data_IF_551804286413
#
_entry.id   IF_551804286413
#
_cell.length_a   1.000
_cell.length_b   1.000
_cell.length_c   1.000
_cell.angle_alpha   90.00
_cell.angle_beta   90.00
_cell.angle_gamma   90.00
#
_symmetry.space_group_name_H-M   'P 1'
#
loop_
_entity.id
_entity.type
_entity.pdbx_description
1 polymer ?
#
# COMPACT_ATOMS: atom_id res chain seq x y z
N UNK A 1 -14.04 12.75 -5.94
CA UNK A 1 -14.97 11.58 -6.23
C UNK A 1 -14.62 11.77 -7.18
N UNK A 2 -15.01 12.67 -8.91
CA UNK A 2 -14.47 12.79 -10.42
C UNK A 2 -12.81 12.07 -10.58
N UNK A 3 -11.93 12.65 -9.99
CA UNK A 3 -10.61 12.48 -10.32
C UNK A 3 -10.07 10.84 -10.10
N UNK A 4 -10.67 10.59 -9.44
CA UNK A 4 -10.38 9.34 -8.90
C UNK A 4 -10.80 8.70 -9.52
N UNK A 5 -12.18 8.48 -10.30
CA UNK A 5 -13.10 7.69 -10.66
C UNK A 5 -12.31 7.45 -12.60
N UNK A 6 -11.70 8.63 -12.64
CA UNK A 6 -10.55 9.02 -14.19
C UNK A 6 -9.63 8.36 -13.91
N UNK A 7 -8.94 7.78 -12.51
CA UNK A 7 -7.49 7.33 -12.17
C UNK A 7 -7.69 5.54 -12.59
N UNK A 8 -8.89 5.62 -12.10
CA UNK A 8 -9.71 4.34 -12.07
C UNK A 8 -9.65 3.83 -14.20
N UNK A 9 -9.94 4.48 -14.66
CA UNK A 9 -10.39 3.98 -16.34
C UNK A 9 -9.24 4.10 -16.92
N UNK A 10 -8.07 4.54 -16.43
CA UNK A 10 -6.73 4.28 -17.08
C UNK A 10 -6.05 3.04 -17.12
N UNK A 11 -5.43 2.60 -18.27
CA UNK A 11 -4.74 1.43 -18.27
C UNK A 11 -3.65 1.23 -17.33
N UNK A 12 -3.63 -0.12 -16.82
CA UNK A 12 -3.00 -0.57 -15.36
C UNK A 12 -1.51 0.20 -15.77
N UNK A 13 -0.36 -0.52 -16.64
CA UNK A 13 0.52 0.25 -17.10
C UNK A 13 0.87 1.71 -16.72
N UNK A 14 -0.51 2.90 -17.37
CA UNK A 14 -0.28 3.91 -16.94
C UNK A 14 -0.55 4.40 -15.55
N UNK A 15 -1.45 3.43 -14.95
CA UNK A 15 -1.80 3.57 -13.30
C UNK A 15 -0.73 3.60 -12.37
N UNK A 16 -0.27 2.07 -12.63
CA UNK A 16 1.44 1.89 -12.17
C UNK A 16 2.40 2.92 -11.86
N UNK A 17 2.24 3.46 -13.25
CA UNK A 17 3.63 4.52 -13.61
C UNK A 17 3.10 5.87 -12.66
N UNK A 18 1.97 6.03 -12.89
CA UNK A 18 1.27 7.15 -11.67
C UNK A 18 1.53 7.20 -10.53
N UNK A 19 1.02 6.16 -9.87
CA UNK A 19 1.54 5.68 -8.35
C UNK A 19 2.88 5.81 -8.12
N UNK A 20 3.37 4.83 -8.78
CA UNK A 20 5.13 4.39 -8.36
C UNK A 20 5.79 6.20 -8.60
N UNK A 21 5.40 7.44 -9.38
CA UNK A 21 5.63 8.67 -9.76
C UNK A 21 5.18 9.11 -8.56
N UNK A 22 3.71 9.20 -8.36
CA UNK A 22 3.27 10.06 -6.80
C UNK A 22 4.27 8.99 -5.19
N UNK A 23 4.21 8.13 -5.36
CA UNK A 23 4.91 7.46 -4.05
C UNK A 23 6.83 7.95 -4.16
N UNK A 24 6.95 8.59 -5.14
CA UNK A 24 8.36 8.58 -5.65
C UNK A 24 9.37 7.67 -5.21
N UNK A 25 8.60 6.52 -6.01
CA UNK A 25 8.88 4.81 -6.07
C UNK A 25 10.41 4.59 -5.98
N UNK A 26 10.91 5.54 -7.48
CA UNK A 26 12.16 5.83 -8.11
C UNK A 26 13.19 6.10 -6.86
N UNK A 27 12.61 7.17 -6.46
CA UNK A 27 13.93 7.73 -5.29
C UNK A 27 13.75 6.97 -4.17
N UNK A 28 13.10 5.75 -4.35
CA UNK A 28 13.80 5.02 -2.98
C UNK A 28 15.45 4.18 -3.07
N UNK A 29 15.66 3.17 -2.74
CA UNK A 29 17.22 2.57 -2.61
C UNK A 29 16.74 1.50 -3.57
N UNK A 30 17.49 0.85 -4.09
CA UNK A 30 17.33 -0.33 -4.89
C UNK A 30 16.87 -1.41 -4.14
N UNK A 31 16.98 -1.84 -2.91
CA UNK A 31 16.35 -2.74 -2.05
C UNK A 31 15.10 -2.91 -1.96
N UNK A 32 14.49 -1.73 -1.49
CA UNK A 32 13.35 -1.28 -1.54
C UNK A 32 12.39 -1.45 -3.04
N UNK A 33 12.76 -0.80 -3.61
CA UNK A 33 12.42 -1.05 -5.36
C UNK A 33 12.22 -2.37 -5.55
N UNK A 34 13.36 -3.22 -5.90
CA UNK A 34 13.55 -5.14 -6.09
C UNK A 34 12.19 -5.14 -5.33
N UNK A 35 12.13 -5.11 -3.67
CA UNK A 35 10.97 -5.98 -2.94
C UNK A 35 9.86 -5.26 -3.17
N UNK A 36 9.50 -4.42 -4.25
CA UNK A 36 8.52 -2.94 -4.31
C UNK A 36 7.59 -2.67 -3.10
N UNK A 37 8.47 -2.00 -2.35
CA UNK A 37 8.06 -1.29 -1.07
C UNK A 37 8.40 0.21 -1.36
N UNK A 38 7.42 1.02 -0.85
CA UNK A 38 7.72 2.70 -0.88
C UNK A 38 7.71 2.82 0.43
N UNK A 39 8.32 4.00 1.14
CA UNK A 39 8.53 4.98 1.78
C UNK A 39 7.61 5.72 1.89
N UNK A 40 6.34 6.55 2.67
CA UNK A 40 5.54 7.23 2.16
C UNK A 40 5.65 7.78 3.67
N UNK A 41 6.08 9.83 3.57
CA UNK A 41 6.51 10.50 2.56
C UNK A 41 8.20 9.31 2.60
N UNK A 42 8.59 9.88 1.33
CA UNK A 42 10.25 8.96 0.75
C UNK A 42 11.17 9.54 1.73
N UNK A 43 11.30 10.72 2.48
CA UNK A 43 12.41 10.83 3.98
C UNK A 43 11.85 10.29 5.35
N UNK A 44 10.72 9.27 5.08
CA UNK A 44 10.47 8.43 5.98
C UNK A 44 11.61 7.91 6.94
N UNK A 45 12.26 8.24 8.41
CA UNK A 45 12.86 8.03 9.25
C UNK A 45 12.41 6.47 9.42
N UNK A 46 12.41 5.22 9.23
CA UNK A 46 11.99 4.12 9.20
C UNK A 46 12.72 3.64 10.39
N UNK A 47 13.84 3.94 10.82
CA UNK A 47 14.79 3.35 11.60
C UNK A 47 14.70 3.69 13.19
N UNK A 48 14.11 5.15 13.04
CA UNK A 48 13.74 5.69 14.34
C UNK A 48 12.58 5.11 14.60
N UNK A 49 11.66 4.87 13.98
CA UNK A 49 10.32 4.24 14.14
C UNK A 49 10.13 2.84 14.40
N UNK A 50 11.41 2.24 14.23
CA UNK A 50 11.57 0.65 14.46
C UNK A 50 12.34 0.74 15.81
N UNK A 51 12.89 1.40 16.13
CA UNK A 51 13.61 1.38 17.40
C UNK A 51 12.91 2.01 18.33
N UNK A 52 12.18 2.86 18.62
CA UNK A 52 11.61 3.68 19.81
C UNK A 52 10.15 3.85 18.89
N UNK A 53 9.41 3.38 18.56
CA UNK A 53 7.53 3.71 18.48
C UNK A 53 6.59 3.00 17.39
N UNK A 54 7.72 1.53 17.36
CA UNK A 54 6.89 0.53 16.77
C UNK A 54 5.65 0.59 16.97
N UNK A 55 5.31 0.05 18.35
CA UNK A 55 4.40 0.18 19.09
C UNK A 55 3.37 0.77 18.55
N UNK A 56 3.46 2.06 17.77
CA UNK A 56 2.41 2.98 17.53
C UNK A 56 2.26 2.90 15.61
N UNK A 57 2.75 2.08 15.63
CA UNK A 57 2.18 1.36 14.15
C UNK A 57 1.33 0.01 13.80
N UNK A 58 0.39 0.63 13.12
CA UNK A 58 -0.72 -0.69 12.35
C UNK A 58 0.13 -1.25 10.97
N UNK A 59 -0.82 -2.53 11.07
CA UNK A 59 -0.77 -2.99 9.88
C UNK A 59 -1.90 -3.38 9.04
N UNK A 60 -2.40 -2.89 7.21
CA UNK A 60 -3.21 -4.06 6.97
C UNK A 60 -2.89 -4.63 6.30
N UNK A 61 -3.48 -5.96 5.57
CA UNK A 61 -3.20 -7.05 4.53
C UNK A 61 -4.48 -6.91 3.58
N UNK A 62 -4.02 -7.57 2.52
CA UNK A 62 -5.54 -7.86 1.74
C UNK A 62 -5.67 -9.36 1.80
N UNK A 63 -7.18 -10.03 1.92
CA UNK A 63 -7.17 -11.33 1.81
C UNK A 63 -6.93 -11.49 0.44
N UNK A 64 -6.65 -10.63 -0.54
CA UNK A 64 -6.45 -11.27 -2.14
C UNK A 64 -4.77 -11.73 -2.33
N UNK A 65 -4.27 -11.88 -1.34
CA UNK A 65 -2.54 -12.62 -1.38
C UNK A 65 -2.92 -14.18 -1.13
N UNK A 66 -3.17 -15.07 -2.45
CA UNK A 66 -3.58 -15.84 -2.69
C UNK A 66 -2.08 -16.94 -2.35
N UNK A 67 -2.43 -18.06 -2.27
CA UNK A 67 -1.22 -19.42 -1.57
C UNK A 67 -0.28 -19.08 -2.51
N UNK A 68 0.93 -20.01 -2.12
CA UNK A 68 1.89 -20.22 -3.03
C UNK A 68 1.59 -21.23 -3.95
N UNK A 69 0.92 -20.90 -5.02
CA UNK A 69 0.62 -21.75 -5.89
C UNK A 69 -1.04 -22.22 -6.08
N UNK A 70 -1.45 -23.73 -6.42
CA UNK A 70 -2.60 -24.12 -6.41
C UNK A 70 -3.71 -24.27 -5.33
N UNK A 71 -3.13 -24.06 -4.29
CA UNK A 71 -4.09 -23.81 -2.72
C UNK A 71 -4.98 -23.00 -2.55
N UNK A 72 -6.04 -23.56 -2.41
CA UNK A 72 -7.49 -22.54 -1.73
C UNK A 72 -7.05 -22.07 -0.38
N UNK A 73 -7.01 -21.03 0.34
CA UNK A 73 -7.60 -20.91 1.36
C UNK A 73 -8.86 -21.09 1.26
N UNK A 74 -9.44 -21.20 2.43
CA UNK A 74 -11.12 -22.17 3.13
C UNK A 74 -11.51 -21.12 2.78
N UNK A 75 -12.56 -20.64 1.58
CA UNK A 75 -13.32 -19.91 1.88
C UNK A 75 -14.76 -19.87 3.07
N UNK A 76 -14.27 -18.99 3.50
CA UNK A 76 -15.49 -19.18 4.68
C UNK A 76 -17.05 -18.80 4.92
N UNK A 77 -17.57 -18.06 3.52
CA UNK A 77 -19.21 -18.31 3.20
C UNK A 77 -18.93 -19.26 2.26
N UNK A 78 -19.26 -20.54 1.51
CA UNK A 78 -19.56 -20.91 -0.07
C UNK A 78 -20.69 -20.50 -0.49
N UNK A 79 -21.43 -19.95 0.21
CA UNK A 79 -22.56 -19.58 -0.43
C UNK A 79 -22.92 -18.38 -1.19
N UNK A 80 -22.25 -17.50 -0.95
CA UNK A 80 -21.56 -15.97 -1.30
C UNK A 80 -20.36 -15.75 -1.69
N UNK A 81 -19.75 -16.72 -1.58
CA UNK A 81 -18.43 -16.18 -1.72
C UNK A 81 -17.46 -15.41 -1.63
N UNK A 82 -17.81 -14.55 -0.46
CA UNK A 82 -17.69 -13.14 -0.25
C UNK A 82 -16.26 -13.34 1.10
N UNK A 83 -15.08 -12.76 1.26
CA UNK A 83 -13.82 -13.05 1.98
C UNK A 83 -14.31 -12.34 3.06
N UNK A 84 -14.16 -12.96 4.20
CA UNK A 84 -14.39 -12.30 5.63
C UNK A 84 -13.00 -12.18 5.86
N UNK A 85 -12.69 -11.36 7.16
CA UNK A 85 -11.19 -10.66 7.40
C UNK A 85 -10.77 -11.72 8.75
N UNK A 86 -11.37 -12.84 8.91
CA UNK A 86 -10.44 -13.72 9.28
C UNK A 86 -9.33 -14.80 8.66
N UNK A 87 -8.30 -14.14 9.13
CA UNK A 87 -7.11 -14.99 8.69
C UNK A 87 -6.64 -15.67 10.41
N UNK A 88 -7.16 -17.10 9.95
CA UNK A 88 -6.55 -18.00 11.03
C UNK A 88 -5.09 -17.95 11.57
N UNK A 89 -4.11 -17.52 11.17
CA UNK A 89 -2.70 -17.20 11.64
C UNK A 89 -2.57 -15.81 12.69
N UNK A 90 -3.52 -15.12 12.19
CA UNK A 90 -3.79 -13.99 13.12
C UNK A 90 -4.88 -13.86 14.04
N UNK A 91 -5.65 -14.78 14.28
CA UNK A 91 -6.61 -15.62 15.26
C UNK A 91 -5.59 -16.30 16.10
N UNK A 92 -4.61 -16.61 15.97
CA UNK A 92 -3.92 -18.32 16.75
C UNK A 92 -3.82 -19.64 16.53
N UNK A 93 -4.84 -19.52 15.13
CA UNK A 93 -5.08 -21.04 15.01
C UNK A 93 -4.13 -21.76 14.01
N UNK A 94 -3.87 -22.90 14.02
CA UNK A 94 -3.02 -23.41 13.33
C UNK A 94 -3.59 -23.31 11.63
N UNK A 95 -2.62 -22.95 10.70
CA UNK A 95 -3.37 -22.74 9.59
C UNK A 95 -1.94 -23.72 8.36
N UNK A 96 -2.40 -24.72 7.82
CA UNK A 96 -1.66 -25.05 6.69
C UNK A 96 -1.57 -24.86 5.80
N UNK A 97 -2.02 -23.92 5.55
CA UNK A 97 -2.16 -23.56 3.79
C UNK A 97 -1.20 -22.53 3.42
N UNK A 98 0.46 -22.85 2.92
CA UNK A 98 1.14 -22.19 2.50
C UNK A 98 1.15 -20.71 1.69
N UNK A 99 0.59 -19.61 2.20
CA UNK A 99 0.49 -18.64 1.72
C UNK A 99 1.13 -17.20 2.20
N UNK A 100 1.31 -16.25 1.51
CA UNK A 100 1.96 -15.17 1.56
C UNK A 100 1.70 -14.28 2.91
N UNK A 101 0.07 -14.13 2.41
CA UNK A 101 -0.45 -13.25 3.91
C UNK A 101 -0.20 -14.06 5.15
N UNK A 102 0.01 -15.65 4.98
CA UNK A 102 0.01 -15.56 6.28
C UNK A 102 1.84 -15.85 7.07
N UNK A 103 2.59 -15.79 5.53
CA UNK A 103 3.63 -15.54 5.78
C UNK A 103 4.28 -14.02 6.36
N UNK A 104 3.28 -12.84 5.78
CA UNK A 104 3.53 -11.53 6.75
C UNK A 104 3.07 -11.56 7.70
N UNK A 105 1.53 -12.17 7.97
CA UNK A 105 0.85 -12.06 9.78
C UNK A 105 2.32 -12.88 10.61
N UNK A 106 2.61 -13.90 9.91
CA UNK A 106 4.15 -14.54 11.15
C UNK A 106 5.15 -13.32 11.40
N UNK A 107 5.86 -12.76 10.55
CA UNK A 107 6.70 -11.79 10.54
C UNK A 107 6.55 -10.64 11.35
N UNK A 108 4.99 -10.13 11.16
CA UNK A 108 4.30 -8.99 11.54
C UNK A 108 4.42 -9.48 13.40
N UNK A 109 4.14 -10.30 13.65
CA UNK A 109 3.56 -11.11 14.60
C UNK A 109 5.26 -11.06 15.68
N UNK A 110 6.01 -12.26 15.00
CA UNK A 110 7.79 -12.21 15.40
C UNK A 110 8.15 -11.05 15.80
N UNK A 111 7.70 -9.68 15.29
CA UNK A 111 8.37 -8.47 15.89
C UNK A 111 7.05 -7.06 16.90
N UNK A 112 5.94 -8.30 17.30
CA UNK A 112 5.25 -7.60 18.21
C UNK A 112 4.15 -7.01 18.03
N UNK A 113 3.87 -6.83 16.71
CA UNK A 113 2.56 -6.98 16.22
C UNK A 113 1.11 -7.28 16.93
N UNK A 114 0.65 -6.59 17.30
CA UNK A 114 -0.47 -7.44 18.08
C UNK A 114 -1.97 -7.91 17.19
N UNK A 115 -2.79 -8.51 17.45
CA UNK A 115 -3.74 -8.88 16.50
C UNK A 115 -4.73 -7.48 16.17
N UNK A 116 -4.93 -6.77 17.45
CA UNK A 116 -5.72 -5.36 16.94
C UNK A 116 -5.03 -4.58 16.05
N UNK A 117 -3.74 -4.60 16.16
CA UNK A 117 -3.06 -3.60 15.17
C UNK A 117 -2.84 -4.30 13.89
N UNK A 118 -3.33 -5.00 13.53
CA UNK A 118 -3.16 -6.04 11.99
C UNK A 118 -4.73 -6.16 11.43
N UNK A 119 -5.19 -5.38 10.22
CA UNK A 119 -6.53 -5.42 9.66
C UNK A 119 -6.31 -6.21 8.43
N UNK A 120 -7.12 -7.35 8.26
CA UNK A 120 -7.50 -8.19 6.76
C UNK A 120 -8.50 -7.37 6.34
N UNK A 121 -7.94 -6.44 5.44
CA UNK A 121 -8.91 -5.68 4.57
C UNK A 121 -9.80 -6.88 3.74
N UNK A 122 -11.03 -6.44 4.11
CA UNK A 122 -12.45 -7.07 3.34
C UNK A 122 -12.96 -5.59 2.20
N UNK A 123 -12.84 -4.75 2.75
CA UNK A 123 -13.46 -4.09 2.22
C UNK A 123 -12.64 -2.38 2.15
N UNK A 124 -12.48 -1.06 1.28
CA UNK A 124 -12.03 -0.15 1.62
C UNK A 124 -12.44 0.80 2.86
N UNK A 125 -13.62 0.41 2.85
CA UNK A 125 -14.55 1.31 3.87
C UNK A 125 -14.15 0.72 5.15
N UNK A 126 -14.45 -0.09 5.02
CA UNK A 126 -14.05 -0.52 6.66
C UNK A 126 -12.61 -0.45 6.77
N UNK A 127 -11.67 -0.84 6.14
CA UNK A 127 -10.13 -0.44 6.14
C UNK A 127 -9.98 1.48 6.91
N UNK A 128 -11.09 2.05 6.00
CA UNK A 128 -10.42 3.40 6.62
C UNK A 128 -11.20 3.33 7.59
N UNK A 129 -12.73 3.11 8.32
CA UNK A 129 -13.05 3.60 9.48
C UNK A 129 -12.22 2.74 10.46
N UNK A 130 -11.50 1.99 10.39
CA UNK A 130 -10.37 1.21 11.07
C UNK A 130 -9.67 2.06 11.28
N UNK A 131 -8.74 2.40 10.50
CA UNK A 131 -7.50 3.43 10.74
C UNK A 131 -7.98 4.62 11.14
N UNK A 132 -8.98 5.07 10.71
CA UNK A 132 -9.51 6.10 12.02
C UNK A 132 -9.77 6.22 13.48
N UNK A 133 -10.43 5.03 13.56
CA UNK A 133 -10.43 4.63 15.21
C UNK A 133 -8.96 4.42 15.32
N UNK A 134 -7.98 3.63 15.03
CA UNK A 134 -6.64 3.69 15.13
C UNK A 134 -6.17 5.09 15.63
N UNK A 135 -6.23 5.93 14.65
CA UNK A 135 -5.73 7.19 14.87
C UNK A 135 -5.95 7.97 15.86
N UNK A 136 -7.50 7.98 16.28
CA UNK A 136 -7.75 8.43 17.79
C UNK A 136 -6.97 7.88 18.98
N UNK A 137 -6.64 6.08 19.02
CA UNK A 137 -6.44 5.26 19.52
C UNK A 137 -4.40 5.88 19.68
N UNK A 138 -4.13 7.06 18.97
CA UNK A 138 -2.69 7.20 18.89
C UNK A 138 -1.56 7.09 18.03
N UNK A 139 -2.04 5.77 17.41
CA UNK A 139 -1.15 4.86 16.23
C UNK A 139 -1.00 5.96 14.96
N UNK A 140 -0.24 5.88 14.56
CA UNK A 140 0.74 7.19 13.91
C UNK A 140 1.32 6.48 12.38
N UNK A 141 2.12 5.16 12.36
CA UNK A 141 2.23 4.56 11.39
C UNK A 141 1.93 3.19 10.97
N UNK A 142 2.20 3.03 9.34
CA UNK A 142 1.85 1.93 9.03
C UNK A 142 2.91 1.32 8.38
N UNK A 143 2.78 -0.16 8.62
CA UNK A 143 4.19 -0.95 8.66
C UNK A 143 3.90 -2.37 8.95
N UNK A 144 3.89 -2.99 7.71
CA UNK A 144 3.62 -2.66 6.09
C UNK A 144 1.92 -2.19 6.14
N UNK A 145 1.36 -1.56 5.17
CA UNK A 145 0.25 -1.76 4.58
C UNK A 145 0.30 -2.44 3.02
N UNK A 146 -0.16 -3.17 3.21
CA UNK A 146 -0.47 -3.79 1.63
C UNK A 146 -1.50 -3.67 0.75
N UNK A 147 -1.40 -3.38 -0.17
CA UNK A 147 -1.99 -3.51 -1.51
C UNK A 147 -1.72 -3.43 -3.24
N UNK A 148 -2.27 -3.55 -3.76
CA UNK A 148 -2.21 -3.67 -5.31
C UNK A 148 -1.60 -1.52 -5.42
N UNK A 149 -1.28 -1.78 -6.74
CA UNK A 149 -0.81 -0.74 -7.54
C UNK A 149 -2.78 0.28 -7.48
N UNK A 150 -3.52 -0.26 -8.39
CA UNK A 150 -5.07 0.19 -8.54
C UNK A 150 -6.00 0.80 -7.18
N UNK A 151 -5.54 -0.07 -6.00
CA UNK A 151 -6.35 0.11 -4.49
C UNK A 151 -4.92 1.39 -3.97
N UNK A 152 -3.96 0.88 -3.97
CA UNK A 152 -3.07 2.07 -3.37
C UNK A 152 -3.21 3.59 -4.04
N UNK A 153 -3.68 3.61 -5.23
CA UNK A 153 -3.57 4.80 -5.40
C UNK A 153 -4.06 6.03 -5.01
N UNK A 154 -5.48 5.24 -4.86
CA UNK A 154 -6.42 6.32 -4.40
C UNK A 154 -6.61 6.63 -2.83
N UNK A 155 -6.33 5.12 -2.44
CA UNK A 155 -6.24 5.02 -0.53
C UNK A 155 -4.91 5.92 -0.09
N UNK A 156 -3.90 5.95 -0.25
CA UNK A 156 -2.63 6.37 0.12
C UNK A 156 -2.81 8.03 0.18
N UNK A 157 -3.53 8.69 -0.50
CA UNK A 157 -4.06 10.07 -0.68
C UNK A 157 -4.84 10.20 0.03
N UNK A 158 -5.71 8.81 0.98
CA UNK A 158 -6.60 9.23 2.47
C UNK A 158 -6.11 9.34 3.02
N UNK A 159 -5.09 8.09 3.57
CA UNK A 159 -4.34 7.55 4.94
C UNK A 159 -3.49 8.32 5.06
N UNK A 160 -2.48 8.84 4.23
CA UNK A 160 -1.61 10.27 4.52
C UNK A 160 -2.02 11.66 4.39
N UNK A 161 -3.04 11.97 3.42
CA UNK A 161 -3.46 13.18 3.60
C UNK A 161 -4.32 13.69 4.54
N UNK A 162 -4.81 12.51 4.37
CA UNK A 162 -6.50 12.83 5.08
C UNK A 162 -6.21 11.96 6.71
N UNK A 163 -5.81 10.91 6.84
CA UNK A 163 -5.72 10.55 8.14
C UNK A 163 -4.58 11.00 8.85
N UNK A 164 -3.04 11.44 8.30
CA UNK A 164 -2.01 11.78 8.76
C UNK A 164 -1.08 10.78 9.03
N UNK A 165 -0.95 9.67 8.12
CA UNK A 165 -0.53 8.54 8.89
C UNK A 165 0.99 8.51 7.65
N UNK A 166 2.26 8.39 7.91
CA UNK A 166 3.35 7.66 7.43
C UNK A 166 3.69 6.49 7.82
N UNK A 167 4.73 5.73 6.88
CA UNK A 167 5.35 4.58 7.03
C UNK A 167 5.90 3.93 5.31
N UNK A 168 5.33 2.37 5.54
CA UNK A 168 5.90 1.79 4.49
C UNK A 168 4.41 1.12 3.90
N UNK A 169 4.76 1.27 2.33
CA UNK A 169 3.66 0.03 2.14
C UNK A 169 4.36 -0.64 0.85
N UNK A 170 3.55 -2.04 0.61
CA UNK A 170 4.22 -2.66 0.06
C UNK A 170 3.23 -3.17 -1.18
N UNK A 171 3.73 -3.38 -2.15
CA UNK A 171 2.89 -3.42 -3.59
C UNK A 171 2.82 -5.00 -3.79
N UNK A 172 1.46 -5.38 -3.97
CA UNK A 172 1.24 -6.71 -4.98
C UNK A 172 1.84 -7.32 -5.81
N UNK A 173 2.54 -8.01 -6.19
CA UNK A 173 2.63 -8.35 -7.23
C UNK A 173 1.48 -9.08 -7.97
N UNK A 174 0.88 -8.42 -9.25
CA UNK A 174 -0.18 -8.80 -9.83
C UNK A 174 0.22 -9.48 -11.15
N UNK A 175 1.70 -9.68 -11.49
CA UNK A 175 2.15 -10.00 -12.85
C UNK A 175 2.70 -11.61 -12.68
N UNK A 176 1.83 -12.86 -12.84
CA UNK A 176 2.76 -13.93 -13.37
C UNK A 176 2.90 -14.15 -14.91
N UNK A 177 4.08 -14.20 -15.00
CA UNK A 177 4.32 -14.30 -16.78
C UNK A 177 4.08 -15.97 -17.38
N UNK A 178 3.64 -16.59 -16.25
CA UNK A 178 3.62 -18.88 -16.26
C UNK A 178 2.10 -18.63 -16.67
N UNK A 179 1.34 -17.36 -15.85
CA UNK A 179 -0.28 -17.35 -15.95
C UNK A 179 -0.87 -16.76 -16.61
N UNK A 180 -0.84 -16.77 -17.93
CA UNK A 180 -1.10 -15.99 -19.28
C UNK A 180 -2.33 -16.04 -19.67
N UNK A 181 -3.38 -16.98 -18.68
CA UNK A 181 -5.15 -17.04 -18.77
C UNK A 181 -5.82 -16.02 -17.59
N UNK A 182 -4.64 -16.03 -16.32
CA UNK A 182 -5.35 -15.10 -15.77
C UNK A 182 -4.67 -13.22 -15.07
N UNK A 183 -3.80 -13.06 -16.28
CA UNK A 183 -3.34 -11.80 -16.20
C UNK A 183 -3.74 -11.11 -15.84
N UNK A 184 -2.43 -10.04 -15.84
CA UNK A 184 -2.49 -8.75 -15.06
C UNK A 184 -3.71 -7.84 -14.96
N UNK A 185 -4.93 -6.43 -14.28
CA UNK A 185 -5.34 -6.11 -14.37
C UNK A 185 -5.18 -5.18 -15.71
N UNK A 186 -5.85 -5.90 -17.08
CA UNK A 186 -5.61 -4.60 -17.79
C UNK A 186 -6.34 -3.24 -18.25
N UNK A 187 -7.80 -3.47 -16.68
CA UNK A 187 -8.59 -1.68 -16.55
C UNK A 187 -9.18 -1.98 -15.49
N UNK A 188 -9.50 -1.09 -14.93
CA UNK A 188 -11.11 -1.04 -14.35
C UNK A 188 -12.31 -2.03 -14.13
N UNK A 189 -12.55 -2.38 -14.97
CA UNK A 189 -13.31 -3.41 -15.22
C UNK A 189 -12.78 -4.63 -14.96
N UNK A 190 -11.37 -5.09 -14.92
CA UNK A 190 -11.04 -6.31 -14.85
C UNK A 190 -10.63 -6.16 -13.00
N UNK A 191 -10.45 -5.22 -12.72
CA UNK A 191 -10.25 -4.76 -10.78
C UNK A 191 -11.37 -4.91 -10.67
N UNK A 192 -12.75 -4.43 -10.76
CA UNK A 192 -14.28 -4.38 -10.24
C UNK A 192 -14.40 -5.75 -10.32
N UNK A 193 -13.98 -6.34 -11.41
CA UNK A 193 -14.78 -7.92 -11.35
C UNK A 193 -14.12 -8.80 -11.26
N UNK A 194 -12.96 -8.77 -10.97
CA UNK A 194 -11.88 -9.72 -9.73
C UNK A 194 -12.49 -9.22 -8.10
N UNK A 195 -13.19 -7.79 -7.75
CA UNK A 195 -13.51 -7.74 -6.51
C UNK A 195 -14.93 -8.61 -6.11
N UNK A 196 -15.77 -9.27 -7.84
CA UNK A 196 -17.30 -9.37 -7.22
C UNK A 196 -17.03 -11.43 -7.73
N UNK A 197 -16.07 -11.44 -8.68
CA UNK A 197 -16.08 -13.07 -8.49
C UNK A 197 -14.54 -14.11 -8.68
N UNK A 198 -13.93 -13.53 -7.85
CA UNK A 198 -12.16 -14.10 -7.56
C UNK A 198 -11.54 -14.83 -8.72
N UNK A 199 -11.95 -13.82 -10.02
CA UNK A 199 -11.07 -15.17 -10.82
C UNK A 199 -9.60 -14.64 -10.94
N UNK A 200 -9.34 -15.79 -10.71
CA UNK A 200 -7.76 -16.67 -10.99
C UNK A 200 -6.51 -15.83 -10.45
N UNK A 201 -6.96 -13.99 -10.79
CA UNK A 201 -5.47 -13.47 -10.75
C UNK A 201 -4.51 -13.72 -9.20
N UNK A 202 -3.20 -14.48 -9.58
CA UNK A 202 -2.14 -15.03 -8.45
C UNK A 202 -1.58 -13.93 -8.26
N UNK A 203 -2.28 -13.01 -7.65
CA UNK A 203 -1.79 -11.69 -6.63
C UNK A 203 -1.21 -12.21 -5.38
N UNK A 204 -0.18 -11.57 -5.08
CA UNK A 204 1.10 -12.35 -3.94
C UNK A 204 1.80 -11.35 -3.11
N UNK A 205 1.99 -11.40 -2.17
CA UNK A 205 2.96 -10.82 -1.10
C UNK A 205 4.27 -11.48 -2.21
N UNK A 206 5.17 -10.16 -2.42
CA UNK A 206 6.95 -11.76 -3.05
C UNK A 206 7.55 -11.54 -1.89
N UNK A 207 8.29 -12.82 -1.82
CA UNK A 207 8.73 -13.18 -1.12
C UNK A 207 9.87 -12.29 -0.66
N UNK A 208 10.79 -11.70 -1.28
CA UNK A 208 11.35 -10.49 -1.25
C UNK A 208 10.94 -9.31 -0.89
N UNK A 209 9.39 -8.94 -0.48
CA UNK A 209 8.97 -7.92 0.62
C UNK A 209 8.71 -8.91 1.69
N UNK A 210 8.45 -9.90 1.73
CA UNK A 210 8.25 -10.21 3.19
C UNK A 210 9.91 -9.97 3.69
N UNK A 211 10.77 -10.49 3.14
CA UNK A 211 12.07 -10.85 3.46
C UNK A 211 12.87 -9.38 4.04
N UNK A 212 12.28 -8.72 3.32
CA UNK A 212 12.89 -7.08 3.28
C UNK A 212 12.29 -6.82 4.43
N UNK A 213 10.69 -6.68 4.47
CA UNK A 213 9.80 -6.10 5.79
C UNK A 213 10.18 -6.87 7.15
N UNK A 214 10.97 -8.04 7.22
CA UNK A 214 11.54 -8.60 8.27
C UNK A 214 12.89 -8.10 8.85
N UNK A 215 13.86 -8.10 7.51
CA UNK A 215 14.69 -7.43 7.72
C UNK A 215 14.74 -5.83 8.34
N UNK A 216 14.04 -5.16 7.57
CA UNK A 216 13.85 -3.49 8.04
C UNK A 216 12.81 -3.84 9.57
N UNK A 217 12.03 -4.55 9.74
CA UNK A 217 11.60 -4.39 11.37
C UNK A 217 12.58 -5.21 12.40
N UNK A 218 13.30 -5.62 11.88
CA UNK A 218 14.40 -6.34 13.12
C UNK A 218 15.65 -5.10 13.06
N UNK A 219 15.58 -3.91 12.14
CA UNK A 219 16.74 -2.76 12.76
C UNK A 219 17.94 -3.10 11.64
N UNK A 220 17.88 -4.18 10.68
CA UNK A 220 18.68 -4.87 9.65
C UNK A 220 18.91 -4.05 8.72
N UNK A 221 17.80 -3.10 8.53
CA UNK A 221 17.95 -2.24 7.05
C UNK A 221 18.59 -1.16 7.20
N UNK A 222 19.83 -0.59 6.66
CA UNK A 222 20.49 0.38 6.38
C UNK A 222 20.37 1.30 5.12
N UNK A 223 18.92 2.26 4.92
CA UNK A 223 19.18 3.01 3.56
C UNK A 223 19.99 4.14 4.12
N UNK A 224 20.49 3.74 2.12
CA UNK A 224 22.15 4.76 1.62
C UNK A 224 21.61 6.22 1.83
N UNK A 225 20.32 6.95 2.26
CA UNK A 225 20.12 8.35 1.79
C UNK A 225 20.50 9.15 3.00
N UNK A 226 20.89 8.30 4.04
CA UNK A 226 21.00 9.19 5.16
C UNK A 226 22.63 9.55 5.32
N UNK A 227 23.36 9.67 3.85
CA UNK A 227 24.68 10.90 4.00
C UNK A 227 24.74 11.70 3.08
N UNK A 228 24.50 13.26 2.68
CA UNK A 228 24.99 14.22 2.32
C UNK A 228 24.01 14.16 1.34
N UNK A 229 23.03 15.24 1.63
CA UNK A 229 21.94 16.18 0.21
C UNK A 229 22.38 17.43 0.84
N UNK A 230 23.03 18.03 1.13
CA UNK A 230 22.98 19.60 0.98
C UNK A 230 22.21 19.73 0.09
N UNK A 231 21.34 20.41 0.04
CA UNK A 231 19.77 21.02 -0.93
C UNK A 231 20.53 21.67 -1.77
N UNK A 232 20.93 21.70 -3.22
CA UNK A 232 21.05 22.64 -4.28
C UNK A 232 19.37 22.79 -4.52
N UNK A 233 19.18 24.40 -4.53
CA UNK A 233 18.02 24.86 -4.72
C UNK A 233 18.17 24.85 -6.18
N UNK A 234 16.95 23.57 -7.03
CA UNK A 234 16.54 23.63 -8.40
C UNK A 234 15.30 24.63 -7.82
N UNK A 235 15.47 26.20 -8.23
CA UNK A 235 14.59 27.04 -8.83
C UNK A 235 13.69 26.35 -9.91
N UNK A 236 12.45 25.91 -9.56
CA UNK A 236 11.19 25.40 -11.12
C UNK A 236 10.48 26.74 -11.08
N UNK A 237 9.65 27.06 -12.38
CA UNK A 237 8.98 28.47 -12.90
C UNK A 237 7.17 28.20 -11.99
N UNK A 238 7.47 29.64 -11.60
CA UNK A 238 5.79 29.43 -10.89
C UNK A 238 5.52 29.69 -12.31
N UNK A 239 3.98 28.78 -12.34
CA UNK A 239 2.85 28.65 -12.92
C UNK A 239 2.28 29.69 -12.09
N UNK A 240 1.60 30.63 -12.59
CA UNK A 240 1.00 31.86 -11.42
C UNK A 240 -0.81 31.54 -11.30
N UNK A 241 -1.05 31.34 -10.89
CA UNK A 241 -2.65 31.52 -10.82
C UNK A 241 -3.32 32.66 -11.72
N UNK A 242 -4.29 32.39 -12.37
CA UNK A 242 -4.91 33.45 -13.26
C UNK A 242 -5.98 33.59 -11.96
N UNK A 243 -5.86 35.25 -11.93
CA UNK A 243 -7.47 35.64 -11.72
C UNK A 243 -7.52 36.91 -12.97
N UNK A 244 -8.75 36.71 -13.61
CA UNK A 244 -9.81 37.51 -14.03
C UNK A 244 -10.72 38.42 -13.31
N UNK A 245 -9.72 39.60 -12.94
CA UNK A 245 -11.07 40.65 -12.75
C UNK A 245 -10.55 41.55 -13.07
N UNK A 246 -10.87 42.72 -14.19
CA UNK A 246 -10.94 44.74 -13.67
C UNK A 246 -10.42 45.11 -13.14
N UNK A 247 -9.93 46.24 -13.66
CA UNK A 247 -9.68 47.52 -13.13
C UNK A 247 -9.23 48.35 -14.38
N UNK A 248 -10.43 49.60 -15.00
CA UNK A 248 -10.37 50.85 -15.39
C UNK A 248 -9.32 51.44 -15.78
N UNK A 249 -9.11 52.07 -16.54
CA UNK A 249 -8.16 52.94 -17.28
C UNK A 249 -8.79 54.33 -16.33
N UNK A 250 -8.36 55.00 -15.63
CA UNK A 250 -8.78 56.68 -15.89
C UNK A 250 -7.72 57.31 -17.35
N UNK A 251 -8.61 58.33 -17.77
CA UNK A 251 -7.59 59.15 -18.82
C UNK A 251 -6.70 60.06 -18.36
N UNK A 252 -6.00 61.16 -18.97
CA UNK A 252 -5.58 62.15 -18.74
C UNK A 252 -3.82 61.89 -18.49
N UNK A 253 -2.59 62.71 -19.31
CA UNK A 253 -2.53 63.62 -19.96
C UNK A 253 -1.97 63.61 -21.49
#
# INVERSE_FOLDING_TARGET
>A
MLKELLYGLLPYSLNKSLVNRRCGFHKQDKVLQESRIVLSPPDFDFGRVVSSELDKSVSFLPYCAKPRGENGCPLCDPVHGRKDSKCLKLMDMDCHVPCTLGSMVDILKKHGFTRDRIFIIDSDPNLFSWLKDKKEEGYKYIMPGVACHYGVGYALNHISKKLGYSGCIVFLDDHDPKDSKNGVCRGISDYLSMEKYDKGKLTRITESSISTIDMMLAGNYKSVNNKNKSYEVLNYPNFAHDPSEKTKKPAEN
#
